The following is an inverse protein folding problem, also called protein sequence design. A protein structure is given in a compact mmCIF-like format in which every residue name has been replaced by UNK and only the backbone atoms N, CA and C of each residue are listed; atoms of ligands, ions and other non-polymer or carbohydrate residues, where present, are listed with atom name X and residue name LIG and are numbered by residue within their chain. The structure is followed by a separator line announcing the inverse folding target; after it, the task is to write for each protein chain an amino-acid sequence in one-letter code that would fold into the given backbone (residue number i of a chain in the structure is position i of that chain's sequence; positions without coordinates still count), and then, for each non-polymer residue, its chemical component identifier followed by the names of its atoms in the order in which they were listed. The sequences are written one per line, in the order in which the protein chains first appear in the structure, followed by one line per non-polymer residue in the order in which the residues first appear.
data_IF_635658974375
#
_entry.id   IF_635658974375
#
_cell.length_a   1.000
_cell.length_b   1.000
_cell.length_c   1.000
_cell.angle_alpha   90.00
_cell.angle_beta   90.00
_cell.angle_gamma   90.00
#
_symmetry.space_group_name_H-M   'P 1'
#
loop_
_entity.id
_entity.type
_entity.pdbx_description
1 polymer ?
#
# COMPACT_ATOMS: atom_id res chain seq x y z
N UNK A 1 -12.41 4.66 20.99
CA UNK A 1 -12.69 3.64 20.05
C UNK A 1 -13.76 2.60 20.67
N UNK A 2 -14.77 2.04 19.68
CA UNK A 2 -15.57 1.05 20.73
C UNK A 2 -14.60 -0.06 21.31
N UNK A 3 -14.84 -1.08 22.84
CA UNK A 3 -14.16 -1.27 23.52
C UNK A 3 -13.72 -2.98 22.81
N UNK A 4 -14.33 -3.55 21.57
CA UNK A 4 -14.57 -4.83 21.10
C UNK A 4 -13.64 -4.49 19.63
N UNK A 5 -12.91 -3.72 19.36
CA UNK A 5 -12.86 -3.44 17.43
C UNK A 5 -11.28 -3.67 18.32
N UNK A 6 -10.98 -5.18 17.70
CA UNK A 6 -9.05 -5.80 17.47
C UNK A 6 -8.37 -5.19 16.22
N UNK A 7 -9.65 -4.61 15.28
CA UNK A 7 -8.79 -4.77 13.45
C UNK A 7 -9.19 -2.74 13.46
N UNK A 8 -7.80 -2.63 12.74
CA UNK A 8 -8.03 -1.21 12.55
C UNK A 8 -7.31 -0.79 11.24
N UNK A 9 -7.89 0.04 10.90
CA UNK A 9 -7.54 0.37 9.17
C UNK A 9 -6.35 1.63 9.56
N UNK A 10 -5.41 2.32 9.24
CA UNK A 10 -4.85 2.57 10.00
C UNK A 10 -4.33 3.07 8.54
N UNK A 11 -4.48 4.37 8.15
CA UNK A 11 -3.34 5.83 7.21
C UNK A 11 -2.30 6.37 8.14
N UNK A 12 -1.59 6.08 7.18
CA UNK A 12 -0.18 6.77 7.53
C UNK A 12 0.64 7.16 6.14
N UNK A 13 0.54 8.43 5.77
CA UNK A 13 1.13 9.29 4.69
C UNK A 13 0.43 8.59 3.83
N UNK A 14 -0.73 8.10 3.99
CA UNK A 14 -1.94 7.94 2.22
C UNK A 14 -1.58 6.38 2.35
N UNK A 15 -0.28 5.91 3.11
CA UNK A 15 -0.67 4.21 2.94
C UNK A 15 -1.56 3.46 3.60
N UNK A 16 -2.19 2.68 4.00
CA UNK A 16 -3.30 1.91 4.56
C UNK A 16 -2.62 0.35 4.74
N UNK A 17 -3.03 0.24 6.32
CA UNK A 17 -2.48 -0.45 7.10
C UNK A 17 -4.02 -1.28 7.50
N UNK A 18 -3.98 -2.97 7.36
CA UNK A 18 -4.87 -3.09 8.88
C UNK A 18 -3.83 -3.62 9.59
N UNK A 19 -4.03 -3.18 10.81
CA UNK A 19 -3.59 -3.69 12.21
C UNK A 19 -4.59 -4.68 12.93
N UNK A 20 -4.19 -6.00 13.91
CA UNK A 20 -4.56 -6.62 14.43
C UNK A 20 -4.17 -6.67 15.27
N UNK A 21 -5.12 -6.89 16.11
CA UNK A 21 -4.39 -6.47 17.94
C UNK A 21 -5.02 -7.80 18.66
N UNK A 22 -4.43 -8.38 20.02
CA UNK A 22 -5.00 -9.07 20.89
C UNK A 22 -5.81 -8.26 21.89
N UNK A 23 -6.40 -9.45 22.74
CA UNK A 23 -7.30 -8.89 23.60
C UNK A 23 -6.69 -7.86 24.53
N UNK A 24 -5.18 -7.33 25.00
CA UNK A 24 -4.33 -7.29 25.49
C UNK A 24 -3.95 -5.81 25.03
N UNK A 25 -3.93 -5.50 23.84
CA UNK A 25 -3.41 -4.54 22.66
C UNK A 25 -2.04 -5.11 22.19
N UNK A 26 -1.59 -5.82 22.25
CA UNK A 26 -0.64 -6.61 21.88
C UNK A 26 -0.73 -6.74 20.28
N UNK A 27 0.09 -6.51 19.22
CA UNK A 27 -0.04 -6.36 17.43
C UNK A 27 0.13 -7.46 17.29
N UNK A 28 -0.66 -8.62 17.32
CA UNK A 28 -0.68 -9.94 16.15
C UNK A 28 -0.39 -9.88 15.04
N UNK A 29 -0.90 -8.77 14.16
CA UNK A 29 -0.04 -8.32 12.09
C UNK A 29 -0.16 -7.39 12.03
N UNK A 30 0.38 -7.32 11.26
CA UNK A 30 0.42 -5.72 10.75
C UNK A 30 0.66 -5.76 8.94
N UNK A 31 -0.78 -5.50 8.27
CA UNK A 31 -1.01 -6.07 6.76
C UNK A 31 -0.76 -4.53 5.75
N UNK A 32 0.23 -4.29 5.50
CA UNK A 32 -0.23 -3.32 3.91
C UNK A 32 -1.40 -3.55 3.51
N UNK A 33 -2.90 -2.69 3.21
CA UNK A 33 -3.72 -2.92 2.62
C UNK A 33 -3.70 -1.91 0.97
N UNK A 34 -2.84 -0.64 1.09
CA UNK A 34 -3.06 0.04 0.11
C UNK A 34 -1.65 0.87 0.13
N UNK A 35 -1.03 1.21 -1.10
CA UNK A 35 0.22 2.24 -1.05
C UNK A 35 -0.03 3.18 -1.65
N UNK A 36 0.19 4.39 -0.84
CA UNK A 36 0.21 5.61 -1.30
C UNK A 36 0.62 6.10 -3.40
N UNK A 37 -0.67 6.92 -2.99
CA UNK A 37 -0.38 8.11 -4.82
C UNK A 37 0.63 7.69 -5.23
N UNK A 38 1.12 7.70 -6.28
CA UNK A 38 2.72 8.10 -6.46
C UNK A 38 2.55 9.43 -7.15
N UNK A 39 3.32 10.30 -6.83
CA UNK A 39 3.24 12.15 -7.34
C UNK A 39 4.55 12.44 -8.34
N UNK A 40 4.21 13.67 -8.56
CA UNK A 40 5.33 14.08 -9.48
C UNK A 40 6.35 13.44 -10.57
N UNK A 41 7.11 13.40 -10.33
CA UNK A 41 7.92 12.56 -12.06
C UNK A 41 7.88 10.84 -11.72
N UNK A 42 7.51 10.26 -10.46
CA UNK A 42 6.91 9.22 -9.90
C UNK A 42 6.07 8.45 -10.68
N UNK A 43 5.25 9.70 -11.40
CA UNK A 43 4.01 8.63 -12.26
C UNK A 43 5.01 8.90 -13.72
N UNK A 44 5.94 9.12 -14.16
CA UNK A 44 6.25 9.07 -15.31
C UNK A 44 7.15 8.16 -15.47
N UNK A 45 8.01 8.02 -14.37
CA UNK A 45 8.75 6.26 -14.08
C UNK A 45 8.07 5.15 -13.94
N UNK A 46 6.77 5.18 -13.60
CA UNK A 46 5.52 4.07 -13.53
C UNK A 46 4.94 3.60 -15.10
N UNK A 47 4.64 4.96 -15.57
CA UNK A 47 4.70 4.53 -17.31
C UNK A 47 5.63 4.45 -17.85
N UNK A 48 6.88 4.82 -17.81
CA UNK A 48 8.04 4.17 -18.41
C UNK A 48 8.25 3.07 -18.37
N UNK A 49 8.18 2.24 -17.08
CA UNK A 49 8.59 0.73 -16.59
C UNK A 49 7.33 0.36 -17.23
N UNK A 50 6.09 0.55 -17.15
CA UNK A 50 4.81 -0.19 -17.38
C UNK A 50 4.87 -0.68 -19.09
N UNK A 51 5.75 0.92 -19.42
CA UNK A 51 5.26 0.54 -21.75
C UNK A 51 6.54 -0.27 -21.94
N UNK A 52 7.84 -0.10 -20.93
CA UNK A 52 9.03 -1.15 -21.15
C UNK A 52 8.82 -2.98 -20.88
N UNK A 53 8.26 -3.09 -19.77
CA UNK A 53 7.59 -4.36 -19.44
C UNK A 53 6.83 -4.88 -20.38
N UNK A 54 5.48 -4.05 -20.68
CA UNK A 54 4.24 -4.77 -21.17
C UNK A 54 4.92 -4.76 -22.71
N UNK A 55 5.43 -3.85 -23.60
CA UNK A 55 5.93 -4.01 -24.43
C UNK A 55 7.70 -4.12 -25.14
N UNK A 56 8.29 -5.35 -24.64
CA UNK A 56 9.37 -5.47 -25.11
C UNK A 56 9.11 -5.82 -26.68
N UNK A 57 10.08 -5.34 -27.56
CA UNK A 57 10.10 -5.64 -28.86
C UNK A 57 9.17 -4.75 -29.64
N UNK A 58 9.49 -3.80 -30.17
CA UNK A 58 9.32 -3.53 -31.80
C UNK A 58 10.51 -2.44 -32.40
N UNK A 59 11.62 -3.50 -32.31
CA UNK A 59 12.85 -3.45 -32.95
C UNK A 59 12.39 -3.80 -34.16
N UNK A 60 12.15 -3.04 -35.38
CA UNK A 60 12.32 -3.05 -36.93
C UNK A 60 12.99 -4.09 -37.59
#
# INVERSE_FOLDING_TARGET
MPPNVRKFDVDVEQFHYLVVLDDYGNVLSVTRTAVRPYVGSEKLRLVLWIKSTIRPGRDI
#
